data_IF_803389544225
#
_entry.id   IF_803389544225
#
_cell.length_a   1.000
_cell.length_b   1.000
_cell.length_c   1.000
_cell.angle_alpha   90.00
_cell.angle_beta   90.00
_cell.angle_gamma   90.00
#
_symmetry.space_group_name_H-M   'P 1'
#
loop_
_entity.id
_entity.type
_entity.pdbx_description
1 polymer ?
#
# COMPACT_ATOMS: atom_id res chain seq x y z
N UNK A 1 3.29 -13.09 2.82
CA UNK A 1 2.68 -12.16 2.49
C UNK A 1 2.07 -11.71 3.45
N UNK A 2 2.56 -11.46 4.64
CA UNK A 2 1.07 -10.66 5.61
C UNK A 2 1.30 -9.34 5.41
N UNK A 3 0.20 -8.45 5.70
CA UNK A 3 -0.34 -7.34 5.55
C UNK A 3 -0.99 -6.83 6.77
N UNK A 4 -0.35 -7.00 7.98
CA UNK A 4 -0.36 -5.86 8.61
C UNK A 4 0.16 -4.75 8.94
N UNK A 5 -0.34 -3.37 9.28
CA UNK A 5 0.37 -2.27 9.24
C UNK A 5 0.22 -1.97 10.49
N UNK A 6 1.61 -2.46 11.32
CA UNK A 6 2.62 -2.03 12.90
C UNK A 6 2.05 -0.47 12.69
N UNK A 7 2.60 0.86 11.62
CA UNK A 7 1.94 2.34 12.02
C UNK A 7 0.64 2.41 12.28
N UNK A 8 -0.64 1.47 11.57
CA UNK A 8 -1.65 1.41 12.13
C UNK A 8 -1.64 1.71 13.36
N UNK A 9 -1.95 0.03 13.78
CA UNK A 9 -1.82 -0.40 14.82
C UNK A 9 -1.25 0.10 16.19
N UNK A 10 -0.14 0.97 15.63
CA UNK A 10 0.39 1.86 16.85
C UNK A 10 -0.20 3.54 16.75
N UNK A 11 -0.77 4.29 15.66
CA UNK A 11 -1.72 5.38 15.68
C UNK A 11 -3.19 5.72 15.31
N UNK A 12 -3.71 4.73 15.11
CA UNK A 12 -5.25 4.83 14.55
C UNK A 12 -5.81 4.78 16.17
N UNK A 13 -5.47 4.33 17.10
CA UNK A 13 -6.13 4.53 18.23
C UNK A 13 -6.14 5.41 18.85
N UNK A 14 -5.11 5.80 18.43
CA UNK A 14 -5.31 7.97 19.16
C UNK A 14 -5.93 8.42 18.24
N UNK A 15 -6.40 8.02 16.99
CA UNK A 15 -7.07 8.88 16.27
C UNK A 15 -8.26 8.67 16.73
N UNK A 16 -8.45 7.31 16.63
CA UNK A 16 -10.05 6.94 17.05
C UNK A 16 -10.55 7.84 18.18
N UNK A 17 -9.60 7.69 19.22
CA UNK A 17 -9.82 8.18 20.52
C UNK A 17 -10.03 10.28 20.46
N UNK A 18 -9.47 10.82 19.70
CA UNK A 18 -9.36 12.05 19.47
C UNK A 18 -10.78 11.99 18.57
N UNK A 19 -11.54 11.39 17.25
CA UNK A 19 -12.50 11.26 16.75
C UNK A 19 -13.52 11.12 17.91
N UNK A 20 -13.74 10.12 18.79
CA UNK A 20 -14.59 9.49 19.76
C UNK A 20 -15.31 10.94 20.66
N UNK A 21 -14.02 11.87 20.80
CA UNK A 21 -14.04 12.87 21.96
C UNK A 21 -14.83 13.94 21.21
N UNK A 22 -14.96 14.04 19.81
CA UNK A 22 -15.25 15.09 18.91
C UNK A 22 -17.01 14.57 17.66
N UNK A 23 -17.51 13.18 18.32
CA UNK A 23 -18.24 12.48 17.18
C UNK A 23 -19.43 13.47 16.93
N UNK A 24 -19.64 13.94 17.71
CA UNK A 24 -20.93 14.94 17.65
C UNK A 24 -21.01 15.85 16.84
N UNK A 25 -19.72 16.34 16.89
CA UNK A 25 -19.60 17.43 15.91
C UNK A 25 -18.84 17.13 14.55
N UNK A 26 -18.67 15.99 14.20
CA UNK A 26 -18.46 15.26 12.81
C UNK A 26 -19.34 15.07 11.81
N UNK A 27 -19.39 15.33 10.41
CA UNK A 27 -20.15 14.77 9.62
C UNK A 27 -20.71 14.23 9.45
N UNK A 28 -21.75 13.68 8.87
CA UNK A 28 -21.92 11.83 8.71
C UNK A 28 -21.24 11.23 8.16
N UNK A 29 -20.82 11.44 7.07
CA UNK A 29 -19.94 10.65 5.99
C UNK A 29 -18.25 10.48 7.11
N UNK A 30 -18.04 11.40 7.95
CA UNK A 30 -16.97 11.08 9.01
C UNK A 30 -17.04 9.93 9.82
N UNK A 31 -18.30 10.43 10.27
CA UNK A 31 -18.99 8.84 11.42
C UNK A 31 -19.29 7.78 10.58
N UNK A 32 -19.42 7.74 9.65
CA UNK A 32 -19.05 6.53 8.78
C UNK A 32 -17.89 5.50 8.51
N UNK A 33 -16.92 6.62 8.13
CA UNK A 33 -15.39 6.36 7.86
C UNK A 33 -14.92 5.97 9.36
N UNK A 34 -15.19 7.06 10.42
CA UNK A 34 -14.55 5.91 11.75
C UNK A 34 -15.76 4.90 12.25
N UNK A 35 -16.77 4.47 11.59
CA UNK A 35 -17.24 3.18 11.94
C UNK A 35 -16.53 2.13 11.33
N UNK A 36 -16.09 2.13 10.33
CA UNK A 36 -14.91 1.30 9.50
C UNK A 36 -13.85 1.24 10.29
N UNK A 37 -13.16 2.29 10.47
CA UNK A 37 -11.94 1.71 11.27
C UNK A 37 -11.79 1.80 12.80
N UNK A 38 -12.66 2.11 13.34
CA UNK A 38 -13.03 1.23 14.49
C UNK A 38 -13.34 -0.25 14.67
N UNK A 39 -13.54 -0.72 13.97
CA UNK A 39 -13.94 -2.27 13.82
C UNK A 39 -12.61 -2.92 12.84
N UNK A 40 -12.05 -1.92 12.37
CA UNK A 40 -10.28 -2.56 11.67
C UNK A 40 -9.58 -3.33 12.46
N UNK A 41 -8.92 -4.32 12.11
CA UNK A 41 -8.09 -5.00 12.33
C UNK A 41 -6.39 -5.05 12.16
N UNK A 42 -6.45 -3.87 11.54
CA UNK A 42 -5.32 -3.17 10.45
C UNK A 42 -4.13 -4.20 9.94
N UNK A 43 -5.11 -5.48 9.15
CA UNK A 43 -4.76 -5.64 7.97
C UNK A 43 -5.14 -4.92 6.69
N UNK A 44 -4.27 -4.80 5.77
CA UNK A 44 -4.26 -3.94 4.51
C UNK A 44 -4.76 -4.52 3.56
N UNK A 45 -6.08 -5.39 3.78
CA UNK A 45 -6.67 -5.98 2.73
C UNK A 45 -7.63 -5.21 1.88
N UNK A 46 -7.55 -5.77 0.53
CA UNK A 46 -8.15 -5.39 -0.93
C UNK A 46 -9.75 -4.92 -0.55
N UNK A 47 -10.32 -6.05 -0.65
CA UNK A 47 -12.03 -6.25 -0.05
C UNK A 47 -12.42 -5.37 1.22
N UNK A 48 -11.26 -4.54 2.21
CA UNK A 48 -12.17 -3.63 3.42
C UNK A 48 -11.55 -2.32 2.79
N UNK A 49 -12.82 -1.57 3.69
CA UNK A 49 -12.71 0.27 3.42
C UNK A 49 -11.79 0.74 4.01
N UNK A 50 -11.29 0.37 5.70
CA UNK A 50 -10.94 0.70 6.73
C UNK A 50 -9.45 0.89 6.08
N UNK A 51 -8.57 -0.17 5.29
CA UNK A 51 -7.62 0.39 4.84
C UNK A 51 -6.89 1.85 3.91
N UNK A 52 -8.60 1.90 2.91
CA UNK A 52 -8.31 2.99 2.51
C UNK A 52 -8.57 4.11 2.75
N UNK A 53 -9.29 4.46 3.64
CA UNK A 53 -9.45 5.75 4.96
C UNK A 53 -8.19 6.11 5.68
N UNK A 54 -7.49 4.87 5.96
CA UNK A 54 -6.13 5.04 6.77
C UNK A 54 -5.03 5.17 5.63
N UNK A 55 -4.94 4.70 4.68
CA UNK A 55 -3.75 5.03 3.85
C UNK A 55 -3.94 6.57 3.58
N UNK A 56 -5.26 7.50 2.89
CA UNK A 56 -5.20 8.37 2.79
C UNK A 56 -5.42 9.81 3.84
N UNK A 57 -5.69 9.07 5.39
CA UNK A 57 -5.55 9.58 6.31
C UNK A 57 -3.65 9.87 6.63
N UNK A 58 -2.95 8.86 6.27
CA UNK A 58 -1.52 8.32 6.77
C UNK A 58 -1.02 9.53 6.01
N UNK A 59 -1.56 9.55 4.42
CA UNK A 59 -0.61 10.50 3.23
C UNK A 59 -1.02 12.38 4.09
N UNK A 60 -2.63 12.29 4.01
CA UNK A 60 -2.47 13.93 4.78
C UNK A 60 -2.15 14.28 6.36
N UNK A 61 -1.98 13.47 6.96
CA UNK A 61 -1.49 13.34 8.36
C UNK A 61 -0.09 13.64 8.55
N UNK A 62 0.52 13.29 7.40
CA UNK A 62 2.43 13.49 7.22
C UNK A 62 2.52 14.97 6.98
N UNK A 63 1.48 15.47 5.76
CA UNK A 63 1.55 16.35 5.22
C UNK A 63 1.09 17.51 5.98
N UNK A 64 0.07 17.41 7.15
CA UNK A 64 -0.62 18.76 7.65
C UNK A 64 0.34 18.74 9.37
N UNK A 65 1.20 17.58 9.51
CA UNK A 65 2.19 18.04 10.69
C UNK A 65 3.76 18.35 10.50
N UNK A 66 4.12 17.82 8.89
CA UNK A 66 5.53 18.57 8.85
C UNK A 66 5.49 19.54 7.40
N UNK A 67 4.40 20.05 6.61
CA UNK A 67 4.86 20.76 4.85
C UNK A 67 5.16 22.24 6.22
N UNK A 68 4.23 22.94 6.78
CA UNK A 68 4.82 24.00 7.04
C UNK A 68 5.70 24.48 7.95
N UNK A 69 6.34 23.93 8.53
CA UNK A 69 7.86 23.84 8.71
C UNK A 69 8.78 23.82 7.72
N UNK A 70 8.68 22.88 7.14
CA UNK A 70 9.77 22.70 5.45
C UNK A 70 9.28 23.91 4.71
N UNK A 71 8.14 24.61 4.09
CA UNK A 71 7.68 25.16 3.19
C UNK A 71 8.79 26.66 3.94
N UNK A 72 8.64 26.90 5.16
CA UNK A 72 9.18 28.06 5.99
C UNK A 72 10.61 27.81 5.64
N UNK A 73 11.14 26.66 6.07
CA UNK A 73 12.68 26.16 5.61
C UNK A 73 13.13 26.51 4.48
N UNK A 74 12.03 26.27 3.51
CA UNK A 74 12.21 26.59 1.68
C UNK A 74 12.51 24.78 1.42
N UNK A 75 12.10 23.89 1.68
CA UNK A 75 12.71 22.50 1.79
C UNK A 75 11.01 22.23 1.06
N UNK A 76 11.35 21.28 -0.32
CA UNK A 76 10.20 20.56 -1.12
C UNK A 76 10.77 19.16 -0.87
N UNK A 77 9.61 18.15 -0.71
CA UNK A 77 9.51 16.79 -1.15
C UNK A 77 10.56 16.18 -0.19
N UNK A 78 10.19 16.80 1.16
CA UNK A 78 11.34 16.20 1.98
C UNK A 78 9.90 14.98 2.49
N UNK A 79 11.15 13.65 2.22
CA UNK A 79 10.46 12.42 2.58
C UNK A 79 11.06 11.82 4.23
N UNK A 80 9.71 11.94 5.02
CA UNK A 80 9.72 11.89 6.44
C UNK A 80 9.42 10.56 7.06
N UNK A 81 10.21 10.00 7.43
CA UNK A 81 10.17 8.24 8.14
C UNK A 81 9.37 8.26 8.76
N UNK A 82 8.31 7.41 8.78
CA UNK A 82 6.76 7.06 9.23
C UNK A 82 7.11 6.35 10.84
N UNK A 83 8.32 6.21 11.07
CA UNK A 83 8.84 5.88 12.41
C UNK A 83 9.04 7.05 13.65
N UNK A 84 8.90 8.38 12.62
CA UNK A 84 8.96 9.79 13.04
C UNK A 84 7.96 10.27 13.54
N UNK A 85 6.96 10.25 12.79
CA UNK A 85 5.41 10.73 13.10
C UNK A 85 4.84 9.12 14.19
N UNK A 86 5.16 8.17 14.10
CA UNK A 86 4.86 6.94 15.13
C UNK A 86 5.19 7.61 16.43
N UNK A 87 6.65 8.11 16.58
CA UNK A 87 7.21 8.75 17.47
C UNK A 87 6.50 9.53 18.53
N UNK A 88 5.88 11.24 17.63
CA UNK A 88 5.34 12.24 18.07
C UNK A 88 4.18 11.71 18.28
N UNK A 89 3.26 10.96 17.75
CA UNK A 89 2.05 10.54 18.17
C UNK A 89 2.22 9.92 19.39
N UNK A 90 2.89 8.62 20.07
CA UNK A 90 3.42 8.59 21.13
C UNK A 90 3.29 9.15 22.38
N UNK A 91 4.47 10.18 21.68
CA UNK A 91 5.48 11.23 22.96
C UNK A 91 4.69 12.65 22.56
N UNK A 92 3.31 13.40 22.33
CA UNK A 92 3.32 14.29 21.49
C UNK A 92 4.34 15.80 22.27
N UNK A 93 4.15 16.04 23.54
CA UNK A 93 5.07 16.83 24.39
C UNK A 93 6.60 17.03 23.62
N UNK A 94 7.37 16.00 22.59
CA UNK A 94 8.26 16.19 21.96
C UNK A 94 8.06 16.46 20.93
N UNK A 95 6.60 16.15 19.96
CA UNK A 95 5.98 16.59 18.75
C UNK A 95 5.41 18.24 18.95
N UNK A 96 5.25 18.78 19.54
CA UNK A 96 4.33 19.95 19.98
C UNK A 96 5.34 21.57 19.05
N UNK A 97 6.39 21.28 18.50
CA UNK A 97 6.61 22.61 17.39
C UNK A 97 5.43 21.44 15.41
N UNK A 98 5.75 20.46 15.46
CA UNK A 98 5.21 19.57 14.41
C UNK A 98 4.12 19.80 14.39
N UNK A 99 3.17 19.91 15.49
CA UNK A 99 1.54 19.70 15.51
C UNK A 99 0.75 21.31 15.47
N UNK A 100 1.48 22.19 15.58
CA UNK A 100 1.19 23.74 16.46
C UNK A 100 1.70 24.12 14.28
N UNK A 101 0.68 24.39 13.89
CA UNK A 101 0.10 24.78 12.40
C UNK A 101 0.39 26.55 12.13
N UNK A 102 1.75 27.20 12.15
CA UNK A 102 2.47 28.08 12.40
C UNK A 102 1.54 29.06 11.18
N UNK A 103 0.67 28.91 10.66
CA UNK A 103 0.24 29.80 9.76
C UNK A 103 -1.54 30.07 10.31
N UNK A 104 -2.17 29.60 11.51
CA UNK A 104 -3.16 29.86 12.03
C UNK A 104 -2.64 30.44 13.33
N UNK A 105 -3.79 31.11 14.02
CA UNK A 105 -3.66 31.87 14.91
C UNK A 105 -3.66 30.84 16.17
N UNK A 106 -4.44 29.97 16.23
CA UNK A 106 -4.94 29.27 16.95
C UNK A 106 -3.64 28.11 17.18
N UNK A 107 -3.13 27.60 18.47
CA UNK A 107 -2.26 26.42 19.02
C UNK A 107 -2.57 24.93 18.92
N UNK A 108 -1.97 24.81 17.40
CA UNK A 108 -3.24 22.97 17.66
C UNK A 108 -2.43 21.92 18.40
N UNK A 109 -2.67 20.87 18.77
CA UNK A 109 -2.27 19.77 19.06
C UNK A 109 -2.06 18.45 18.69
N UNK A 110 -1.73 17.59 18.55
CA UNK A 110 -1.80 16.07 17.90
C UNK A 110 -2.94 15.77 17.54
N UNK A 111 -3.97 15.82 18.73
CA UNK A 111 -5.44 15.54 18.38
C UNK A 111 -5.81 16.49 17.37
N UNK A 112 -6.05 17.34 17.31
CA UNK A 112 -6.84 18.59 16.34
C UNK A 112 -6.15 18.12 14.93
N UNK A 113 -4.74 17.71 14.84
CA UNK A 113 -4.16 17.93 13.61
C UNK A 113 -4.29 16.42 12.97
N UNK A 114 -4.72 15.48 13.80
CA UNK A 114 -5.18 14.47 13.23
C UNK A 114 -6.83 14.17 12.86
N UNK A 115 -7.41 14.83 13.54
CA UNK A 115 -8.82 15.02 13.21
C UNK A 115 -8.94 16.27 11.98
N UNK A 116 -8.52 16.70 11.79
CA UNK A 116 -7.84 17.93 10.32
C UNK A 116 -7.87 16.91 9.37
N UNK A 117 -6.39 15.79 9.47
CA UNK A 117 -6.58 15.14 8.59
C UNK A 117 -7.13 14.12 8.32
N UNK A 118 -8.03 13.60 8.62
CA UNK A 118 -8.86 12.56 9.19
C UNK A 118 -10.28 13.34 7.58
N UNK A 119 -10.88 14.56 8.17
CA UNK A 119 -11.89 14.99 7.58
C UNK A 119 -11.48 15.82 6.18
N UNK A 120 -9.88 15.81 6.35
CA UNK A 120 -9.50 16.29 4.69
C UNK A 120 -9.78 15.22 3.79
N UNK A 121 -9.10 14.13 4.17
CA UNK A 121 -9.06 12.43 4.27
C UNK A 121 -10.40 11.79 3.63
N UNK A 122 -11.07 12.26 4.47
CA UNK A 122 -12.15 11.87 4.13
C UNK A 122 -13.47 12.58 2.78
N UNK A 123 -12.83 14.08 2.93
CA UNK A 123 -13.50 14.81 1.80
C UNK A 123 -13.02 14.39 0.49
N UNK A 124 -10.98 14.10 0.46
CA UNK A 124 -10.61 13.55 -0.72
C UNK A 124 -11.31 12.70 -1.28
N UNK A 125 -11.69 11.38 -0.47
CA UNK A 125 -12.21 10.07 -0.95
C UNK A 125 -13.53 10.17 -1.11
N UNK A 126 -14.35 11.03 -0.78
CA UNK A 126 -15.33 11.48 -0.99
C UNK A 126 -15.52 11.84 -2.29
N UNK A 127 -14.34 12.97 -3.27
CA UNK A 127 -14.16 13.21 -3.94
C UNK A 127 -13.94 12.38 -5.45
N UNK A 128 -12.74 11.50 -4.84
CA UNK A 128 -12.43 10.20 -5.51
C UNK A 128 -13.31 9.31 -5.88
N UNK A 129 -13.90 8.60 -4.91
CA UNK A 129 -14.66 7.42 -4.73
C UNK A 129 -16.13 7.51 -4.64
N UNK A 130 -16.81 8.25 -4.75
CA UNK A 130 -18.27 9.14 -4.34
C UNK A 130 -18.46 8.83 -2.88
N UNK A 131 -19.71 9.33 -2.58
CA UNK A 131 -20.33 9.64 -1.46
C UNK A 131 -20.33 8.32 -0.26
N UNK A 132 -20.61 6.64 -1.19
CA UNK A 132 -20.51 5.97 -0.15
C UNK A 132 -19.22 5.04 0.44
N UNK A 133 -19.28 5.34 1.85
CA UNK A 133 -18.20 4.74 2.03
C UNK A 133 -18.04 3.03 2.51
N UNK A 134 -19.18 2.33 2.46
CA UNK A 134 -18.82 1.18 1.62
C UNK A 134 -18.35 0.65 0.50
N UNK A 135 -18.39 1.71 -0.14
CA UNK A 135 -17.72 1.43 -1.54
C UNK A 135 -16.37 1.85 -1.64
N UNK A 136 -15.54 2.45 -0.21
CA UNK A 136 -14.40 2.54 -0.45
C UNK A 136 -13.33 1.96 -0.41
N UNK A 137 -13.44 0.57 -1.12
CA UNK A 137 -12.55 -0.56 -0.63
C UNK A 137 -11.41 -0.37 -1.62
N UNK A 138 -9.92 -1.13 -0.89
CA UNK A 138 -8.95 -0.88 -1.00
C UNK A 138 -8.48 -0.77 -2.30
N UNK A 139 -8.90 -2.39 -2.37
CA UNK A 139 -8.24 -2.77 -4.20
C UNK A 139 -9.32 -1.95 -5.05
N UNK A 140 -9.94 -0.90 -5.58
CA UNK A 140 -10.12 0.28 -6.21
C UNK A 140 -9.26 1.44 -6.48
N UNK A 141 -8.32 1.86 -5.26
CA UNK A 141 -7.22 2.91 -5.48
C UNK A 141 -5.70 1.70 -5.53
N UNK A 142 -5.71 1.19 -4.37
CA UNK A 142 -4.74 0.05 -4.47
C UNK A 142 -4.75 -0.85 -5.49
N UNK A 143 -3.56 -0.59 -6.43
CA UNK A 143 -3.73 -1.45 -7.60
C UNK A 143 -2.60 -1.79 -8.44
N UNK A 144 -2.62 -3.24 -9.13
CA UNK A 144 -0.82 -3.00 -9.81
C UNK A 144 -1.08 -2.20 -11.28
N UNK A 145 -0.04 -1.19 -11.36
CA UNK A 145 0.00 -0.18 -12.63
C UNK A 145 1.08 -0.92 -13.02
N UNK A 146 1.70 -2.23 -13.22
CA UNK A 146 3.26 -2.43 -13.84
C UNK A 146 2.85 -2.34 -15.10
N UNK A 147 3.88 -1.16 -15.45
CA UNK A 147 3.80 -0.54 -17.22
C UNK A 147 5.09 -0.66 -17.94
N UNK A 148 4.94 -1.73 -19.19
CA UNK A 148 5.44 -1.92 -20.04
C UNK A 148 6.47 -0.52 -21.15
N UNK A 149 7.57 -0.72 -20.75
CA UNK A 149 8.14 0.60 -21.72
C UNK A 149 7.82 1.47 -22.52
N UNK A 150 7.21 1.13 -23.72
CA UNK A 150 5.97 0.84 -24.70
C UNK A 150 4.30 1.39 -23.92
N UNK A 151 4.39 1.49 -22.87
CA UNK A 151 3.01 1.06 -22.48
C UNK A 151 1.64 2.62 -22.49
N UNK A 152 2.56 3.33 -22.78
CA UNK A 152 1.92 4.31 -23.01
C UNK A 152 1.48 4.74 -24.03
N UNK A 153 1.85 3.70 -25.23
CA UNK A 153 1.85 3.96 -26.81
C UNK A 153 1.04 3.01 -26.78
N UNK A 154 0.99 1.78 -26.40
CA UNK A 154 0.61 0.19 -26.48
C UNK A 154 0.28 -0.08 -25.12
N UNK A 155 -0.99 0.44 -24.99
CA UNK A 155 -1.77 -0.31 -23.62
C UNK A 155 -1.80 -1.43 -23.41
N UNK A 156 -1.87 -2.17 -24.48
CA UNK A 156 -2.24 -3.68 -24.43
C UNK A 156 -0.89 -4.28 -23.82
N UNK A 157 0.49 -3.92 -23.81
CA UNK A 157 1.88 -4.44 -23.53
C UNK A 157 1.50 -4.29 -21.97
N UNK A 158 0.71 -3.70 -20.80
CA UNK A 158 0.52 -3.35 -19.74
C UNK A 158 0.23 -4.14 -19.27
N UNK A 159 0.79 -4.64 -18.13
CA UNK A 159 0.03 -5.98 -17.49
C UNK A 159 -1.37 -5.36 -16.46
N UNK A 160 -2.03 -6.59 -16.31
CA UNK A 160 -3.32 -6.47 -15.90
C UNK A 160 -3.38 -5.36 -14.39
N UNK A 161 -4.68 -4.84 -14.64
CA UNK A 161 -4.46 -4.09 -13.27
C UNK A 161 -4.93 -4.73 -12.52
N UNK A 162 -4.52 -5.38 -11.33
CA UNK A 162 -5.28 -6.13 -10.20
C UNK A 162 -5.11 -5.32 -8.66
N UNK A 163 -6.46 -5.76 -8.22
CA UNK A 163 -6.66 -5.15 -6.95
C UNK A 163 -5.18 -5.86 -6.26
N UNK A 164 -4.84 -5.38 -4.78
CA UNK A 164 -3.45 -5.99 -4.73
C UNK A 164 -3.81 -6.10 -2.91
N UNK A 165 -2.80 -6.57 -1.81
CA UNK A 165 -3.29 -6.38 -0.59
C UNK A 165 -1.89 -5.32 -0.28
N UNK A 166 -2.18 -4.97 1.03
CA UNK A 166 -0.47 -4.41 1.87
C UNK A 166 -0.68 -2.94 1.54
N UNK A 167 0.21 -2.60 1.86
CA UNK A 167 1.10 -1.13 1.95
C UNK A 167 2.79 -1.01 2.07
N UNK A 168 2.72 0.07 1.98
CA UNK A 168 4.95 0.37 2.18
C UNK A 168 5.34 -0.13 3.58
N UNK A 169 4.03 -0.11 4.40
CA UNK A 169 4.97 -0.62 6.12
C UNK A 169 4.29 -2.05 6.47
N UNK A 170 4.04 -2.53 5.39
CA UNK A 170 3.38 -4.26 5.62
C UNK A 170 4.36 -4.85 5.41
N UNK A 171 4.72 -6.48 5.67
CA UNK A 171 5.28 -7.32 5.62
C UNK A 171 5.30 -7.65 3.63
N UNK A 172 4.14 -7.49 2.90
CA UNK A 172 3.82 -7.57 1.89
C UNK A 172 4.03 -5.97 1.77
N UNK A 173 5.48 -5.61 1.19
CA UNK A 173 6.09 -4.52 0.45
C UNK A 173 5.22 -3.85 -0.87
N UNK A 174 4.21 -3.04 -0.84
CA UNK A 174 3.80 -2.53 -2.11
C UNK A 174 3.04 -1.21 -1.95
N UNK A 175 3.64 -0.67 -2.16
CA UNK A 175 3.72 0.90 -2.10
C UNK A 175 2.66 2.21 -3.33
N UNK A 176 2.43 3.13 -2.48
CA UNK A 176 1.00 3.88 -3.42
C UNK A 176 0.02 2.94 -4.20
N UNK A 177 -0.72 4.17 -4.21
CA UNK A 177 -2.31 3.64 -4.68
C UNK A 177 -2.33 3.13 -6.08
N UNK A 178 -1.10 3.34 -6.80
CA UNK A 178 -0.64 2.81 -8.34
C UNK A 178 0.83 2.09 -7.83
N UNK A 179 0.11 0.97 -8.31
CA UNK A 179 1.81 -0.01 -7.37
C UNK A 179 2.55 -0.52 -8.46
N UNK A 180 3.60 0.47 -8.76
CA UNK A 180 4.52 0.10 -10.16
C UNK A 180 5.89 -0.69 -9.52
N UNK A 181 5.83 -0.56 -7.91
CA UNK A 181 7.10 -1.52 -7.81
C UNK A 181 6.70 -2.41 -6.53
N UNK A 182 7.61 -3.50 -6.26
CA UNK A 182 7.35 -4.62 -5.03
C UNK A 182 8.39 -5.83 -5.34
N UNK A 183 8.04 -6.69 -4.46
CA UNK A 183 8.87 -8.15 -4.27
C UNK A 183 8.93 -8.66 -5.93
N UNK A 184 10.06 -8.22 -6.26
CA UNK A 184 10.21 -9.01 -7.77
C UNK A 184 10.55 -10.75 -7.73
N UNK A 185 10.81 -11.31 -7.04
CA UNK A 185 10.75 -12.67 -6.33
C UNK A 185 10.33 -12.72 -5.68
N UNK A 186 9.58 -14.14 -4.90
CA UNK A 186 8.81 -14.65 -3.66
C UNK A 186 9.28 -16.08 -3.97
N UNK A 187 9.57 -16.55 -2.45
CA UNK A 187 10.14 -18.41 -2.48
C UNK A 187 9.95 -18.45 -1.15
N UNK A 188 10.11 -19.57 -0.95
CA UNK A 188 10.06 -20.49 0.28
C UNK A 188 11.09 -21.46 -0.14
N UNK A 189 12.37 -21.71 0.65
CA UNK A 189 13.03 -23.03 0.66
C UNK A 189 12.63 -24.32 1.65
N UNK A 190 12.31 -25.34 1.26
CA UNK A 190 12.45 -26.20 2.32
C UNK A 190 13.71 -27.15 2.33
N UNK A 191 14.51 -27.51 2.62
CA UNK A 191 15.32 -28.36 2.65
C UNK A 191 15.80 -29.78 2.34
N UNK A 192 14.12 -30.40 3.07
CA UNK A 192 13.64 -31.59 3.15
C UNK A 192 12.61 -31.97 2.45
N UNK A 193 12.11 -30.96 1.88
CA UNK A 193 11.29 -30.93 0.80
C UNK A 193 10.66 -30.11 -0.45
N UNK A 194 9.96 -29.91 -0.69
CA UNK A 194 9.12 -28.90 -1.97
C UNK A 194 9.29 -27.75 -1.50
N UNK A 195 10.18 -26.96 -2.19
CA UNK A 195 10.66 -25.24 -2.46
C UNK A 195 9.60 -25.01 -3.40
N UNK A 196 9.43 -23.66 -3.13
CA UNK A 196 8.11 -22.28 -3.74
C UNK A 196 8.66 -21.43 -4.08
N UNK A 197 8.28 -20.87 -5.62
CA UNK A 197 8.52 -19.41 -5.80
C UNK A 197 6.80 -19.00 -6.47
N UNK A 198 7.34 -17.74 -6.82
CA UNK A 198 6.69 -16.94 -8.15
C UNK A 198 7.32 -15.42 -8.30
N UNK A 199 6.79 -15.30 -9.38
CA UNK A 199 7.47 -13.71 -9.50
C UNK A 199 6.08 -12.85 -10.42
N UNK A 200 6.07 -11.48 -10.12
CA UNK A 200 5.71 -10.66 -11.11
C UNK A 200 5.43 -10.58 -11.92
N UNK A 201 4.86 -11.19 -12.97
CA UNK A 201 4.11 -11.43 -13.91
C UNK A 201 4.62 -12.80 -14.55
N UNK A 202 5.41 -13.22 -15.54
CA UNK A 202 5.88 -14.47 -16.13
C UNK A 202 6.79 -14.81 -16.03
N UNK A 203 7.69 -15.84 -16.71
CA UNK A 203 9.16 -16.11 -17.26
C UNK A 203 9.59 -16.13 -18.56
N UNK A 204 8.62 -15.32 -19.49
CA UNK A 204 8.99 -14.45 -20.52
C UNK A 204 8.73 -13.03 -20.88
N UNK A 205 9.52 -12.14 -21.29
CA UNK A 205 9.30 -11.04 -21.55
C UNK A 205 8.87 -10.82 -22.92
N UNK A 206 8.58 -11.72 -23.47
CA UNK A 206 7.70 -11.40 -24.68
C UNK A 206 6.21 -11.47 -24.72
N UNK A 207 5.39 -10.47 -25.15
CA UNK A 207 3.98 -10.14 -24.63
C UNK A 207 3.02 -11.73 -25.28
N UNK A 208 3.59 -11.91 -26.79
CA UNK A 208 2.66 -12.98 -27.22
C UNK A 208 3.12 -14.55 -26.52
N UNK A 209 3.79 -14.37 -25.49
CA UNK A 209 3.89 -15.48 -24.77
C UNK A 209 2.94 -16.07 -24.23
N UNK A 210 2.57 -17.13 -23.71
CA UNK A 210 1.56 -17.48 -22.60
C UNK A 210 2.23 -17.73 -21.06
N UNK A 211 3.38 -17.21 -20.91
CA UNK A 211 4.27 -16.95 -19.68
C UNK A 211 4.65 -15.90 -20.16
N UNK A 212 4.05 -14.54 -20.38
CA UNK A 212 4.46 -13.01 -20.19
C UNK A 212 3.74 -12.99 -18.88
N UNK A 213 2.44 -12.80 -18.27
CA UNK A 213 1.53 -13.10 -17.18
C UNK A 213 0.98 -14.13 -16.14
N UNK A 214 1.54 -14.90 -16.60
CA UNK A 214 1.03 -16.32 -16.33
C UNK A 214 0.85 -16.85 -14.40
N UNK A 215 1.70 -16.15 -13.89
CA UNK A 215 2.28 -15.99 -12.75
C UNK A 215 1.79 -14.81 -11.84
N UNK A 216 1.10 -14.15 -12.52
CA UNK A 216 0.48 -12.76 -12.25
C UNK A 216 -0.54 -12.52 -10.72
N UNK A 217 -1.44 -13.71 -11.26
CA UNK A 217 -2.34 -14.13 -10.36
C UNK A 217 -2.05 -14.68 -9.07
N UNK A 218 -1.36 -15.72 -9.37
CA UNK A 218 -0.49 -15.94 -8.21
C UNK A 218 0.30 -15.12 -6.65
N UNK A 219 0.76 -14.02 -7.68
CA UNK A 219 1.90 -13.40 -7.66
C UNK A 219 1.02 -12.34 -6.38
N UNK A 220 -0.41 -11.64 -7.17
CA UNK A 220 -0.84 -10.61 -6.50
C UNK A 220 -2.23 -11.42 -5.38
N UNK A 221 -2.53 -12.30 -5.34
CA UNK A 221 -2.86 -13.26 -4.15
C UNK A 221 -1.86 -14.35 -3.56
N UNK A 222 -0.68 -13.66 -3.25
CA UNK A 222 0.39 -14.43 -2.32
C UNK A 222 0.71 -15.84 -2.36
N UNK A 223 -0.41 -16.33 -3.70
CA UNK A 223 -0.09 -17.49 -3.86
C UNK A 223 1.05 -18.07 -4.28
N UNK A 224 1.82 -19.78 -4.49
CA UNK A 224 3.08 -19.72 -5.02
C UNK A 224 3.09 -21.14 -6.06
N UNK A 225 3.35 -21.16 -6.84
CA UNK A 225 4.20 -22.43 -7.69
C UNK A 225 5.39 -23.15 -7.03
N UNK A 226 5.43 -24.26 -7.87
CA UNK A 226 6.17 -25.41 -7.51
C UNK A 226 7.69 -24.71 -7.96
N UNK A 227 9.16 -24.49 -7.52
CA UNK A 227 10.65 -24.27 -7.83
C UNK A 227 10.94 -25.75 -7.40
N UNK A 228 11.05 -26.85 -8.83
CA UNK A 228 11.87 -28.18 -8.74
C UNK A 228 12.85 -27.47 -9.27
N UNK A 229 13.98 -28.26 -8.58
CA UNK A 229 15.76 -28.07 -8.50
C UNK A 229 15.67 -29.58 -9.12
N UNK A 230 15.58 -30.29 -10.33
CA UNK A 230 15.91 -31.25 -10.91
C UNK A 230 18.23 -31.47 -11.35
N UNK A 231 18.00 -32.30 -10.73
CA UNK A 231 19.82 -32.73 -10.82
C UNK A 231 19.90 -33.55 -11.92
N UNK A 232 19.05 -34.12 -12.45
CA UNK A 232 18.74 -34.59 -13.65
C UNK A 232 17.86 -34.05 -14.92
N UNK A 233 18.11 -34.09 -16.12
CA UNK A 233 17.08 -33.74 -17.15
C UNK A 233 16.13 -34.72 -17.02
N UNK A 234 16.05 -35.72 -17.22
CA UNK A 234 14.66 -36.53 -17.28
C UNK A 234 14.30 -36.39 -15.88
N UNK A 235 13.96 -35.26 -15.01
CA UNK A 235 13.10 -34.74 -13.97
C UNK A 235 12.61 -33.93 -14.26
N UNK A 236 12.83 -32.90 -15.06
CA UNK A 236 12.27 -31.80 -15.79
C UNK A 236 10.93 -32.12 -16.57
N UNK A 237 9.73 -31.96 -16.31
CA UNK A 237 8.56 -30.89 -16.96
C UNK A 237 8.78 -30.31 -18.25
N UNK A 238 8.92 -31.04 -19.48
CA UNK A 238 8.89 -30.29 -20.44
C UNK A 238 7.81 -29.64 -21.24
N UNK A 239 8.09 -28.11 -21.60
CA UNK A 239 6.89 -27.26 -22.57
C UNK A 239 7.58 -27.27 -23.53
N UNK A 240 9.05 -27.27 -23.79
CA UNK A 240 9.48 -27.18 -25.31
C UNK A 240 11.17 -27.93 -24.89
N UNK A 241 11.64 -28.22 -26.08
CA UNK A 241 13.12 -28.41 -26.15
C UNK A 241 13.85 -27.81 -27.43
N UNK A 242 15.19 -26.98 -27.11
CA UNK A 242 15.94 -26.64 -27.88
C UNK A 242 17.28 -26.94 -28.09
N UNK A 243 17.21 -27.45 -29.31
CA UNK A 243 18.74 -27.98 -29.14
C UNK A 243 19.48 -26.79 -30.37
N UNK A 244 21.03 -26.28 -29.37
CA UNK A 244 21.75 -25.58 -29.50
C UNK A 244 23.23 -26.62 -30.15
N UNK A 245 23.54 -26.38 -31.65
CA UNK A 245 24.26 -26.77 -32.54
C UNK A 245 25.50 -25.67 -32.81
N UNK A 246 26.56 -25.83 -31.86
CA UNK A 246 28.05 -24.30 -32.24
C UNK A 246 27.89 -24.57 -33.75
N UNK A 247 27.72 -23.81 -34.43
CA UNK A 247 28.91 -23.43 -35.91
C UNK A 247 30.35 -23.00 -35.35
N UNK A 248 31.18 -23.66 -35.60
CA UNK A 248 32.54 -23.59 -35.69
C UNK A 248 32.98 -21.95 -36.49
#
# INVERSE_FOLDING_TARGET
>A
NDVLSIPAREMVPYLLSALEARLGELPDLAKEAYGALKGWDYYMKADLVAPTIYAAWEEVFVDEVFKDEFEMAGLKEVEVPLSMLEYFVKNPANGTIWFDDRRTPEVEGRDDIMVRAFLKAVDRLAKELGPNVSEWKWGKLHRLAAEHVMGSVLPWLNYPSLPLNGWSNCVNNLWGFKVGGGPSWRQIIDFGGRSLCVIPGGQSGSPFSPHYHDQLVLWATGKYKAMDMPTESGQVEREGLWRLVPRR
#
